data_IF_486326307361
#
_entry.id   IF_486326307361
#
_cell.length_a   1.000
_cell.length_b   1.000
_cell.length_c   1.000
_cell.angle_alpha   90.00
_cell.angle_beta   90.00
_cell.angle_gamma   90.00
#
_symmetry.space_group_name_H-M   'P 1'
#
loop_
_entity.id
_entity.type
_entity.pdbx_description
1 polymer ?
#
# COMPACT_ATOMS: atom_id res chain seq x y z
N UNK A 1 -1.72 -17.91 -20.03
CA UNK A 1 0.09 -18.52 -19.77
C UNK A 1 0.57 -18.24 -18.54
N UNK A 2 0.62 -18.58 -17.59
CA UNK A 2 1.29 -18.64 -16.42
C UNK A 2 2.35 -18.87 -16.39
N UNK A 3 3.13 -17.70 -15.36
CA UNK A 3 4.92 -18.03 -15.43
C UNK A 3 5.18 -19.30 -15.33
N UNK A 4 4.35 -20.02 -14.33
CA UNK A 4 5.09 -21.40 -14.04
C UNK A 4 4.71 -22.71 -15.07
N UNK A 5 3.73 -22.05 -16.00
CA UNK A 5 3.85 -23.09 -16.91
C UNK A 5 5.04 -22.46 -18.55
N UNK A 6 5.99 -21.51 -18.13
CA UNK A 6 6.90 -21.57 -19.13
C UNK A 6 8.29 -21.39 -17.91
N UNK A 7 8.16 -22.70 -16.78
CA UNK A 7 9.04 -22.65 -15.68
C UNK A 7 10.09 -24.13 -16.16
N UNK A 8 11.36 -23.70 -16.26
CA UNK A 8 12.48 -24.94 -16.20
C UNK A 8 13.16 -25.20 -15.29
N UNK A 9 13.09 -26.39 -14.78
CA UNK A 9 14.20 -26.85 -13.56
C UNK A 9 15.64 -26.67 -13.85
N UNK A 10 15.83 -25.60 -12.73
CA UNK A 10 17.47 -25.15 -12.36
C UNK A 10 17.58 -23.54 -12.95
N UNK A 11 16.85 -22.98 -13.45
CA UNK A 11 16.72 -22.10 -14.68
C UNK A 11 16.14 -20.76 -13.55
N UNK A 12 17.24 -19.79 -13.35
CA UNK A 12 17.13 -18.57 -12.18
C UNK A 12 17.80 -17.28 -13.37
N UNK A 13 17.19 -16.34 -12.67
CA UNK A 13 18.03 -15.05 -12.69
C UNK A 13 19.22 -14.64 -11.53
N UNK A 14 20.43 -14.69 -12.00
CA UNK A 14 21.17 -14.14 -11.22
C UNK A 14 21.53 -12.75 -10.90
N UNK A 15 21.27 -11.54 -11.70
CA UNK A 15 21.43 -10.28 -11.54
C UNK A 15 21.10 -9.62 -10.05
N UNK A 16 20.41 -10.25 -9.29
CA UNK A 16 20.23 -9.78 -8.07
C UNK A 16 20.24 -10.44 -7.41
N UNK A 17 21.09 -11.75 -7.19
CA UNK A 17 21.52 -12.87 -6.33
C UNK A 17 22.61 -12.55 -5.58
N UNK A 18 21.97 -12.34 -3.89
CA UNK A 18 23.19 -11.58 -3.34
C UNK A 18 24.55 -12.47 -3.48
N UNK A 19 25.69 -11.88 -3.35
CA UNK A 19 26.71 -12.29 -3.44
C UNK A 19 27.07 -13.36 -2.25
N UNK A 20 26.82 -14.43 -2.55
CA UNK A 20 27.02 -15.75 -1.13
C UNK A 20 28.41 -15.19 -0.39
N UNK A 21 27.91 -14.43 0.75
CA UNK A 21 28.58 -14.24 1.28
C UNK A 21 28.84 -15.74 2.55
N UNK A 22 30.21 -16.02 2.58
CA UNK A 22 30.59 -17.35 2.97
C UNK A 22 29.99 -17.70 4.46
N UNK A 23 29.61 -16.39 5.07
CA UNK A 23 28.62 -16.74 5.95
C UNK A 23 27.40 -17.33 6.02
N UNK A 24 27.60 -19.08 5.72
CA UNK A 24 26.21 -19.86 6.05
C UNK A 24 25.66 -19.36 7.10
N UNK A 25 24.49 -18.87 6.84
CA UNK A 25 23.65 -18.04 7.97
C UNK A 25 23.46 -20.00 8.81
N UNK A 26 24.21 -20.20 10.17
CA UNK A 26 23.66 -21.22 11.02
C UNK A 26 22.05 -21.81 11.16
N UNK A 27 21.35 -21.57 10.13
CA UNK A 27 20.20 -22.13 10.45
C UNK A 27 20.13 -23.26 11.12
N UNK A 28 19.45 -23.82 12.82
CA UNK A 28 19.85 -25.07 13.24
C UNK A 28 19.09 -26.18 11.65
N UNK A 29 19.36 -27.53 11.68
CA UNK A 29 18.75 -27.90 10.81
C UNK A 29 17.22 -28.43 11.16
N UNK A 30 16.91 -28.32 12.75
CA UNK A 30 15.38 -28.33 12.90
C UNK A 30 14.52 -27.79 12.52
N UNK A 31 15.13 -26.23 11.99
CA UNK A 31 14.72 -25.07 11.94
C UNK A 31 14.68 -24.96 10.15
N UNK A 32 15.77 -25.99 9.60
CA UNK A 32 16.36 -25.55 7.99
C UNK A 32 14.79 -26.01 7.70
N UNK A 33 14.23 -25.71 6.04
CA UNK A 33 13.14 -26.06 5.22
C UNK A 33 13.67 -26.95 4.51
N UNK A 34 12.67 -28.05 4.46
CA UNK A 34 13.01 -29.69 3.70
C UNK A 34 12.54 -29.96 2.75
N UNK A 35 11.47 -28.76 2.19
CA UNK A 35 10.66 -28.89 0.76
C UNK A 35 11.10 -27.52 0.17
N UNK A 36 11.36 -27.89 -1.10
CA UNK A 36 11.65 -27.32 -2.07
C UNK A 36 10.29 -25.82 -2.65
N UNK A 37 10.65 -24.50 -2.64
CA UNK A 37 9.71 -23.49 -2.48
C UNK A 37 8.78 -24.15 -4.30
N UNK A 38 7.69 -23.83 -4.24
CA UNK A 38 7.33 -23.92 -5.42
C UNK A 38 6.82 -22.63 -6.43
N UNK A 39 8.08 -21.68 -6.41
CA UNK A 39 8.43 -20.93 -7.37
C UNK A 39 9.00 -21.44 -8.48
N UNK A 40 8.21 -20.13 -9.60
CA UNK A 40 9.07 -20.55 -10.93
C UNK A 40 10.12 -20.68 -11.21
N UNK A 41 10.92 -21.37 -12.37
CA UNK A 41 12.07 -21.18 -12.36
C UNK A 41 12.57 -20.62 -13.43
N UNK A 42 12.58 -19.15 -13.91
CA UNK A 42 12.33 -18.72 -14.95
C UNK A 42 14.01 -17.78 -14.93
N UNK A 43 14.32 -16.83 -16.76
CA UNK A 43 15.27 -16.46 -16.68
C UNK A 43 15.28 -15.03 -16.41
N UNK A 44 15.80 -13.97 -16.52
CA UNK A 44 15.44 -12.73 -16.35
C UNK A 44 14.56 -12.45 -17.36
N UNK A 45 14.90 -12.73 -18.95
CA UNK A 45 14.75 -12.52 -19.89
C UNK A 45 13.10 -13.15 -20.01
N UNK A 46 12.79 -14.30 -19.43
CA UNK A 46 11.68 -14.92 -19.37
C UNK A 46 10.43 -13.92 -18.49
N UNK A 47 10.82 -13.52 -17.09
CA UNK A 47 10.15 -12.96 -16.31
C UNK A 47 10.18 -11.69 -17.13
N UNK A 48 10.70 -10.71 -17.86
CA UNK A 48 10.92 -9.32 -18.52
C UNK A 48 9.38 -10.00 -19.52
N UNK A 49 9.51 -10.52 -20.31
CA UNK A 49 8.68 -11.28 -21.33
C UNK A 49 7.47 -11.67 -21.13
N UNK A 50 7.34 -12.23 -19.70
CA UNK A 50 6.18 -12.38 -19.13
C UNK A 50 5.59 -11.02 -18.67
N UNK A 51 5.70 -10.10 -17.94
CA UNK A 51 5.36 -9.21 -17.20
C UNK A 51 4.91 -8.17 -18.11
N UNK A 52 5.56 -8.00 -19.60
CA UNK A 52 5.49 -6.95 -20.25
C UNK A 52 3.98 -7.60 -21.51
N UNK A 53 3.90 -8.75 -21.61
CA UNK A 53 2.97 -9.57 -22.03
C UNK A 53 1.30 -9.04 -21.32
N UNK A 54 1.68 -9.51 -19.79
CA UNK A 54 0.47 -9.32 -19.22
C UNK A 54 0.25 -7.38 -18.91
N UNK A 55 1.02 -6.81 -19.33
CA UNK A 55 0.92 -5.24 -18.81
C UNK A 55 0.24 -5.07 -20.42
N UNK A 56 0.74 -5.38 -21.89
CA UNK A 56 -0.08 -5.24 -22.89
C UNK A 56 -1.63 -5.99 -23.05
N UNK A 57 -2.07 -6.87 -22.22
CA UNK A 57 -3.31 -7.40 -21.69
C UNK A 57 -4.56 -6.66 -20.95
N UNK A 58 -3.52 -5.51 -20.30
CA UNK A 58 -4.08 -4.81 -19.23
C UNK A 58 -5.09 -3.52 -19.95
N UNK A 59 -5.92 -3.40 -19.71
CA UNK A 59 -7.05 -2.49 -20.17
C UNK A 59 -6.04 -0.67 -18.71
N UNK A 60 -5.60 0.30 -19.29
CA UNK A 60 -5.08 1.22 -18.29
C UNK A 60 -5.45 2.47 -18.68
N UNK A 61 -5.43 3.63 -17.90
CA UNK A 61 -5.68 5.08 -18.24
C UNK A 61 -4.88 5.77 -19.03
N UNK A 62 -3.34 5.19 -19.10
CA UNK A 62 -2.34 5.64 -19.67
C UNK A 62 -2.27 5.56 -21.03
N UNK A 63 -3.35 4.45 -21.47
CA UNK A 63 -3.05 3.83 -22.93
C UNK A 63 -4.76 4.06 -23.21
N UNK A 64 -5.47 4.12 -22.27
CA UNK A 64 -7.05 4.72 -22.55
C UNK A 64 -7.95 5.63 -21.99
N UNK A 65 -9.32 6.19 -22.52
CA UNK A 65 -10.16 6.64 -21.13
C UNK A 65 -10.45 5.48 -20.56
N UNK A 66 -10.45 6.05 -19.70
CA UNK A 66 -11.09 5.06 -18.54
C UNK A 66 -12.19 5.66 -17.14
N UNK A 67 -13.52 5.66 -17.77
CA UNK A 67 -14.49 6.57 -17.12
C UNK A 67 -15.24 5.64 -16.10
N UNK A 68 -14.80 5.20 -14.85
CA UNK A 68 -14.97 4.66 -13.63
C UNK A 68 -15.67 5.61 -12.73
N UNK A 69 -16.83 5.72 -12.51
CA UNK A 69 -17.94 6.23 -11.55
C UNK A 69 -16.73 5.95 -10.20
N UNK A 70 -17.16 6.81 -8.90
CA UNK A 70 -16.67 6.87 -7.80
C UNK A 70 -15.15 6.88 -7.85
N UNK A 71 -14.47 6.48 -9.02
CA UNK A 71 -12.78 6.01 -9.07
C UNK A 71 -12.07 6.78 -9.08
N UNK A 72 -12.32 8.37 -9.56
CA UNK A 72 -11.86 9.83 -10.02
C UNK A 72 -10.27 9.53 -10.93
N UNK A 73 -10.31 8.48 -11.73
CA UNK A 73 -9.32 7.88 -13.13
C UNK A 73 -8.74 9.23 -13.65
N UNK A 74 -8.50 9.66 -12.92
CA UNK A 74 -7.43 11.15 -13.48
C UNK A 74 -5.73 10.67 -13.77
N UNK A 75 -5.14 11.66 -14.86
CA UNK A 75 -3.70 11.52 -15.03
C UNK A 75 -3.19 11.40 -13.62
N UNK A 76 -2.20 9.83 -13.74
CA UNK A 76 -1.08 9.98 -12.95
C UNK A 76 0.42 10.33 -13.08
N UNK A 77 1.03 11.94 -12.97
CA UNK A 77 1.77 12.42 -13.44
C UNK A 77 2.95 11.47 -13.34
N UNK A 78 4.33 11.43 -14.05
CA UNK A 78 5.06 10.78 -14.04
C UNK A 78 6.24 11.34 -13.00
N UNK A 79 6.03 12.61 -12.88
CA UNK A 79 7.07 13.09 -12.20
C UNK A 79 6.70 12.56 -10.28
N UNK A 80 5.29 12.30 -10.31
CA UNK A 80 5.46 11.79 -8.83
C UNK A 80 6.09 10.35 -8.62
N UNK A 81 5.62 9.60 -9.57
CA UNK A 81 6.53 7.97 -9.44
C UNK A 81 8.18 8.43 -9.26
N UNK A 82 8.85 9.34 -9.98
CA UNK A 82 10.14 9.51 -10.22
C UNK A 82 10.36 10.27 -8.35
N UNK A 83 9.69 11.26 -8.24
CA UNK A 83 9.82 12.02 -6.73
C UNK A 83 9.62 10.83 -5.41
N UNK A 84 8.70 9.85 -5.44
CA UNK A 84 8.82 8.62 -4.93
C UNK A 84 9.32 7.99 -4.71
N UNK A 85 10.83 8.03 -5.97
CA UNK A 85 11.55 6.96 -5.90
C UNK A 85 12.99 7.47 -5.52
N UNK A 86 13.34 8.68 -5.01
CA UNK A 86 14.24 9.16 -4.40
C UNK A 86 14.68 8.29 -3.33
N UNK A 87 16.12 8.02 -3.12
CA UNK A 87 16.38 7.35 -2.03
C UNK A 87 15.96 7.77 -1.02
N UNK A 88 16.06 8.75 -0.72
CA UNK A 88 15.98 9.12 0.54
C UNK A 88 14.20 9.13 1.04
N UNK A 89 13.29 8.75 0.21
CA UNK A 89 11.72 7.73 0.71
C UNK A 89 12.38 6.73 0.50
N UNK A 90 12.95 5.88 -0.46
CA UNK A 90 13.33 4.39 -0.96
C UNK A 90 14.04 3.80 -0.04
N UNK A 91 14.74 4.30 1.16
CA UNK A 91 15.55 3.76 1.90
C UNK A 91 15.43 4.33 3.39
N UNK A 92 14.50 4.60 3.41
CA UNK A 92 13.89 5.13 4.92
C UNK A 92 12.96 4.05 5.56
N UNK A 93 13.63 4.13 6.90
CA UNK A 93 13.26 2.93 7.53
C UNK A 93 12.34 3.86 8.79
N UNK A 94 11.07 3.48 8.82
CA UNK A 94 10.38 3.81 9.71
C UNK A 94 10.67 3.72 10.97
N UNK A 95 11.74 3.74 11.46
CA UNK A 95 11.92 3.73 12.86
C UNK A 95 13.14 4.65 12.95
N UNK A 96 13.99 4.94 11.60
CA UNK A 96 15.17 6.01 11.74
C UNK A 96 14.76 7.19 12.96
N UNK A 97 15.56 7.82 13.45
CA UNK A 97 15.83 8.85 14.98
C UNK A 97 15.21 9.92 14.11
N UNK A 98 14.47 10.74 14.44
CA UNK A 98 13.36 11.78 13.69
C UNK A 98 14.65 12.89 12.84
N UNK A 99 15.46 12.99 13.62
CA UNK A 99 16.49 13.90 13.35
C UNK A 99 17.18 13.46 11.84
N UNK A 100 17.35 12.36 11.04
CA UNK A 100 17.58 12.17 10.52
C UNK A 100 16.79 11.76 9.24
N UNK A 101 15.52 11.99 9.36
CA UNK A 101 14.60 11.75 8.58
C UNK A 101 13.55 13.57 8.41
N UNK A 102 14.46 14.57 8.43
CA UNK A 102 13.47 15.34 8.90
C UNK A 102 12.63 15.95 7.13
N UNK A 103 13.38 15.76 6.11
CA UNK A 103 13.04 15.85 4.49
C UNK A 103 11.23 14.81 4.66
N UNK A 104 11.59 13.96 4.94
CA UNK A 104 10.49 13.12 4.87
C UNK A 104 9.33 13.95 5.89
N UNK A 105 9.59 14.21 6.83
CA UNK A 105 8.96 14.76 8.10
C UNK A 105 7.99 16.31 8.12
N UNK A 106 8.78 16.78 7.21
CA UNK A 106 8.65 17.93 6.56
C UNK A 106 7.63 17.39 5.22
N UNK A 107 8.10 16.92 4.32
CA UNK A 107 6.64 16.60 3.26
C UNK A 107 5.31 16.10 3.90
N UNK A 108 5.44 15.91 4.75
CA UNK A 108 4.08 14.81 5.67
C UNK A 108 3.51 16.19 6.22
N UNK A 109 3.78 16.92 6.93
CA UNK A 109 3.73 18.00 7.86
C UNK A 109 2.91 18.80 6.41
N UNK A 110 3.36 19.50 5.83
CA UNK A 110 2.78 20.17 4.21
C UNK A 110 1.51 19.40 3.77
N UNK A 111 1.81 18.10 3.62
CA UNK A 111 0.49 17.66 3.05
C UNK A 111 -0.63 18.16 4.22
N UNK A 112 -0.40 17.26 5.30
CA UNK A 112 -1.40 17.74 6.61
C UNK A 112 -1.71 19.41 6.30
N UNK A 113 -1.15 20.22 5.90
CA UNK A 113 -1.54 21.80 6.29
C UNK A 113 -2.26 22.02 4.79
N UNK A 114 -1.79 21.26 3.83
CA UNK A 114 -2.65 21.42 3.06
C UNK A 114 -3.88 21.48 2.36
N UNK A 115 -3.77 19.63 3.38
CA UNK A 115 -5.14 19.00 3.39
C UNK A 115 -6.04 19.60 4.47
N UNK A 116 -5.71 20.61 5.35
CA UNK A 116 -6.39 21.13 6.44
C UNK A 116 -6.98 22.38 6.01
N UNK A 117 -6.43 23.07 4.71
CA UNK A 117 -6.61 24.27 4.53
C UNK A 117 -7.96 23.87 3.48
N UNK A 118 -7.80 22.94 2.64
CA UNK A 118 -8.61 22.55 1.40
C UNK A 118 -10.36 21.81 1.93
N UNK A 119 -9.74 21.07 3.14
CA UNK A 119 -11.21 20.61 4.20
C UNK A 119 -12.07 21.53 4.78
N UNK A 120 -10.83 22.74 5.46
CA UNK A 120 -11.36 23.13 6.74
C UNK A 120 -11.59 22.46 8.10
N UNK A 121 -10.62 21.40 7.90
CA UNK A 121 -10.37 21.02 8.93
C UNK A 121 -9.24 21.06 9.81
N UNK A 122 -9.67 21.06 11.65
CA UNK A 122 -8.43 21.40 12.45
C UNK A 122 -7.37 20.71 12.58
N UNK A 123 -7.30 19.48 12.00
CA UNK A 123 -5.92 19.02 11.74
C UNK A 123 -6.84 17.65 11.28
N UNK A 124 -5.17 17.05 10.39
CA UNK A 124 -5.36 15.75 9.43
C UNK A 124 -4.45 14.41 10.11
N UNK A 125 -4.66 13.19 9.79
CA UNK A 125 -4.07 12.10 10.04
C UNK A 125 -3.61 11.36 8.90
N UNK A 126 -2.34 11.30 8.73
CA UNK A 126 -2.25 10.57 7.51
C UNK A 126 -1.35 9.02 7.73
N UNK A 127 -2.02 8.77 8.83
CA UNK A 127 -1.96 6.90 9.35
C UNK A 127 -2.73 6.17 8.51
N UNK A 128 -4.32 6.57 8.08
CA UNK A 128 -5.01 5.54 7.42
C UNK A 128 -4.46 5.15 5.91
N UNK A 129 -4.25 4.24 5.37
CA UNK A 129 -3.91 4.01 4.29
C UNK A 129 -4.69 3.57 3.08
N UNK A 130 -6.19 3.55 3.31
CA UNK A 130 -7.23 3.99 2.23
C UNK A 130 -8.37 4.65 3.08
N UNK A 131 -9.05 4.44 2.12
CA UNK A 131 -10.35 5.52 2.17
C UNK A 131 -11.22 5.03 3.42
N UNK A 132 -11.26 3.35 3.02
CA UNK A 132 -12.60 2.42 4.21
C UNK A 132 -11.52 2.76 5.58
N UNK A 133 -10.50 2.85 5.59
CA UNK A 133 -9.78 2.70 7.50
C UNK A 133 -9.63 4.24 7.28
N UNK A 134 -9.82 5.16 6.43
CA UNK A 134 -9.88 6.51 7.32
C UNK A 134 -11.68 6.54 7.81
N UNK A 135 -12.46 6.42 7.05
CA UNK A 135 -13.72 5.95 7.63
C UNK A 135 -13.46 5.29 9.25
N UNK A 136 -13.22 4.28 8.94
CA UNK A 136 -12.99 3.24 10.48
C UNK A 136 -12.19 4.54 11.73
N UNK A 137 -11.05 5.03 11.05
CA UNK A 137 -10.66 5.75 12.45
C UNK A 137 -11.62 7.43 12.22
N UNK A 138 -11.98 7.62 11.16
CA UNK A 138 -13.19 9.07 11.63
C UNK A 138 -14.11 7.94 12.91
N UNK A 139 -15.34 7.08 12.47
CA UNK A 139 -15.85 6.66 13.14
C UNK A 139 -15.81 6.00 14.81
N UNK A 140 -14.17 5.38 15.02
CA UNK A 140 -13.82 5.29 16.33
C UNK A 140 -13.01 6.56 16.90
N UNK A 141 -13.03 7.43 16.18
CA UNK A 141 -12.59 8.51 17.14
C UNK A 141 -13.72 9.75 17.39
N UNK A 142 -15.21 9.43 16.55
CA UNK A 142 -16.73 9.57 17.43
C UNK A 142 -16.98 9.09 18.77
N UNK A 143 -16.83 8.02 18.38
CA UNK A 143 -17.25 6.75 19.26
C UNK A 143 -16.47 7.40 20.69
N UNK A 144 -14.92 7.00 20.86
CA UNK A 144 -14.53 7.69 21.38
C UNK A 144 -14.97 9.25 22.09
N UNK A 145 -15.16 9.94 21.34
CA UNK A 145 -15.68 11.37 21.74
C UNK A 145 -16.87 11.17 22.63
N UNK A 146 -17.79 10.22 22.29
CA UNK A 146 -18.79 10.16 23.41
C UNK A 146 -18.89 9.76 24.68
N UNK A 147 -17.76 8.40 24.51
CA UNK A 147 -17.12 7.48 25.36
C UNK A 147 -16.51 8.29 26.76
N UNK A 148 -15.87 9.51 26.28
CA UNK A 148 -15.13 10.27 26.98
C UNK A 148 -15.90 11.36 27.95
N UNK A 149 -17.15 11.42 27.22
CA UNK A 149 -18.39 12.15 27.95
C UNK A 149 -19.33 11.11 28.22
N UNK A 150 -19.41 9.67 28.35
CA UNK A 150 -20.59 9.19 29.29
C UNK A 150 -21.66 8.95 28.07
N UNK A 151 -21.85 9.30 27.08
CA UNK A 151 -23.11 9.28 26.39
C UNK A 151 -22.89 8.45 25.29
N UNK A 152 -23.65 7.30 26.13
CA UNK A 152 -23.20 5.99 25.47
C UNK A 152 -24.45 5.47 24.55
N UNK A 153 -25.56 6.10 24.82
CA UNK A 153 -26.52 6.15 23.83
C UNK A 153 -26.43 6.70 22.22
N UNK A 154 -25.33 7.07 22.26
CA UNK A 154 -25.24 7.46 20.70
C UNK A 154 -24.06 5.86 20.12
N UNK A 155 -25.21 4.99 20.16
CA UNK A 155 -25.07 3.73 19.01
C UNK A 155 -25.65 3.75 17.73
N UNK A 156 -25.85 4.49 16.84
CA UNK A 156 -27.02 4.74 15.96
C UNK A 156 -25.69 5.25 15.16
N UNK A 157 -25.62 5.04 13.60
CA UNK A 157 -25.08 5.63 12.21
C UNK A 157 -26.02 5.71 11.14
N UNK A 158 -26.58 6.86 11.07
CA UNK A 158 -27.08 6.94 9.67
C UNK A 158 -26.49 7.02 8.62
N UNK A 159 -26.73 5.94 7.84
CA UNK A 159 -26.56 5.36 6.45
C UNK A 159 -27.33 5.78 5.30
N UNK A 160 -26.91 6.40 4.27
CA UNK A 160 -28.19 6.76 2.92
C UNK A 160 -28.02 5.63 2.44
N UNK A 161 -29.23 5.38 1.48
CA UNK A 161 -28.89 4.38 0.62
C UNK A 161 -28.29 4.14 -0.57
N UNK A 162 -27.94 5.32 -0.79
CA UNK A 162 -27.21 5.59 -2.13
C UNK A 162 -25.60 5.70 -1.91
N UNK A 163 -25.25 5.27 -0.17
CA UNK A 163 -23.69 5.53 0.51
C UNK A 163 -23.07 4.43 -0.47
N UNK A 164 -21.49 4.40 -0.20
CA UNK A 164 -20.74 3.32 -0.54
C UNK A 164 -20.80 2.17 0.49
N UNK A 165 -20.53 0.90 0.11
CA UNK A 165 -20.51 -0.25 0.46
C UNK A 165 -19.83 -0.73 2.05
N UNK A 166 -18.48 0.32 2.06
CA UNK A 166 -17.79 0.74 2.71
C UNK A 166 -18.32 1.39 4.57
N UNK A 167 -19.30 2.06 4.03
CA UNK A 167 -19.90 2.75 5.29
C UNK A 167 -20.60 2.32 6.24
N UNK A 168 -21.80 1.23 5.87
CA UNK A 168 -22.09 0.39 6.69
C UNK A 168 -21.22 -0.91 7.29
N UNK A 169 -20.44 -1.20 6.25
CA UNK A 169 -19.70 -2.00 6.98
C UNK A 169 -18.17 -1.19 7.86
N UNK A 170 -17.99 -0.55 7.77
CA UNK A 170 -17.28 0.16 9.21
C UNK A 170 -18.22 0.67 10.55
N UNK A 171 -19.42 0.79 10.05
CA UNK A 171 -20.54 1.19 11.14
C UNK A 171 -20.12 -0.27 12.01
N UNK A 172 -20.31 -1.33 11.46
CA UNK A 172 -20.87 -2.44 11.88
C UNK A 172 -19.11 -3.04 12.91
N UNK A 173 -17.88 -3.00 12.00
CA UNK A 173 -16.73 -3.29 12.42
C UNK A 173 -16.10 -2.09 13.78
N UNK A 174 -17.19 -0.95 14.14
CA UNK A 174 -16.76 0.29 15.06
C UNK A 174 -17.57 -0.56 16.55
N UNK A 175 -18.29 -1.48 16.48
CA UNK A 175 -19.78 -2.11 17.06
C UNK A 175 -20.58 -0.60 17.34
#
# INVERSE_FOLDING_TARGET
MLIFEQSRAGRHASAQTPETSSNALQIPEALARKTKLGLPEASELDVIRHYTRLSQKNFSIDTNFYPLGSCTMKYNPRVCNSLALNDGFLNAHPHTPDEHIQGTLSCMFHLQEILQEVTGMKAVSLTPMAGAQGEFSGIAMIKAYHDDRQDFERNEIIVPDAAHGTNPATAIMCG
#
